data_IF_255484889533
#
_entry.id   IF_255484889533
#
_cell.length_a   1.000
_cell.length_b   1.000
_cell.length_c   1.000
_cell.angle_alpha   90.00
_cell.angle_beta   90.00
_cell.angle_gamma   90.00
#
_symmetry.space_group_name_H-M   'P 1'
#
loop_
_entity.id
_entity.type
_entity.pdbx_description
1 polymer ?
#
# COMPACT_ATOMS: atom_id res chain seq x y z
N UNK A 1 -2.96 0.56 -2.29
CA UNK A 1 -3.97 0.28 -3.11
C UNK A 1 -5.07 -0.72 -2.97
N UNK A 2 -4.18 -2.00 -2.82
CA UNK A 2 -4.77 -3.12 -2.34
C UNK A 2 -5.55 -3.63 -1.17
N UNK A 3 -5.14 -2.66 0.08
CA UNK A 3 -5.66 -2.84 1.48
C UNK A 3 -7.15 -2.08 1.16
N UNK A 4 -7.23 -1.12 0.66
CA UNK A 4 -8.30 -0.47 -0.16
C UNK A 4 -9.48 -0.62 -0.95
N UNK A 5 -8.89 -1.57 -1.38
CA UNK A 5 -9.83 -2.32 -2.56
C UNK A 5 -10.77 -3.75 -1.67
N UNK A 6 -9.43 -4.66 -1.15
CA UNK A 6 -9.98 -5.91 -0.06
C UNK A 6 -11.22 -4.68 1.02
N UNK A 7 -11.14 -3.44 1.57
CA UNK A 7 -11.72 -3.37 2.00
C UNK A 7 -13.36 -2.81 2.10
N UNK A 8 -12.83 -2.49 0.54
CA UNK A 8 -14.26 -2.09 -0.52
C UNK A 8 -14.83 -2.94 -0.47
N UNK A 9 -14.13 -4.74 -0.51
CA UNK A 9 -15.34 -5.75 -0.85
C UNK A 9 -15.59 -6.49 0.11
N UNK A 10 -17.14 -6.79 0.17
CA UNK A 10 -17.75 -7.53 1.61
C UNK A 10 -16.86 -9.13 1.99
N UNK A 11 -16.99 -9.27 2.81
CA UNK A 11 -16.26 -10.24 3.48
C UNK A 11 -16.46 -11.76 2.59
N UNK A 12 -17.75 -11.64 2.27
CA UNK A 12 -18.11 -13.06 1.58
C UNK A 12 -17.60 -13.33 0.43
N UNK A 13 -17.13 -12.17 -0.45
CA UNK A 13 -16.50 -11.81 -1.90
C UNK A 13 -15.15 -11.80 -2.19
N UNK A 14 -14.66 -11.62 -0.11
CA UNK A 14 -13.23 -11.55 -0.36
C UNK A 14 -12.26 -12.69 -0.12
N UNK A 15 -11.54 -13.42 -0.88
CA UNK A 15 -11.15 -14.64 -0.78
C UNK A 15 -9.68 -14.64 0.07
N UNK A 16 -9.15 -13.84 -0.61
CA UNK A 16 -7.56 -13.59 0.11
C UNK A 16 -7.28 -12.05 -0.46
N UNK A 17 -5.83 -11.39 0.16
CA UNK A 17 -5.22 -9.97 -0.26
C UNK A 17 -3.82 -10.21 0.50
N UNK A 18 -2.84 -9.65 -0.35
CA UNK A 18 -1.30 -9.80 0.25
C UNK A 18 -0.60 -8.90 0.53
N UNK A 19 -0.34 -8.82 1.33
CA UNK A 19 0.66 -7.61 1.88
C UNK A 19 1.84 -7.64 0.82
N UNK A 20 2.29 -7.00 0.01
CA UNK A 20 3.47 -6.88 -0.52
C UNK A 20 4.65 -6.31 -0.19
N UNK A 21 4.80 -5.19 0.51
CA UNK A 21 5.95 -4.69 1.22
C UNK A 21 6.60 -5.12 2.27
N UNK A 22 5.49 -6.49 2.85
CA UNK A 22 6.15 -7.37 3.78
C UNK A 22 7.80 -8.37 3.08
N UNK A 23 7.24 -8.70 1.98
CA UNK A 23 9.14 -9.20 0.61
C UNK A 23 9.95 -8.15 0.90
N UNK A 24 9.85 -7.09 1.21
CA UNK A 24 11.01 -5.80 0.91
C UNK A 24 12.30 -5.91 1.33
N UNK A 25 12.95 -5.30 1.78
CA UNK A 25 14.37 -4.77 2.56
C UNK A 25 13.88 -3.05 2.55
N UNK A 26 13.49 -2.17 1.12
CA UNK A 26 13.11 -1.26 1.36
C UNK A 26 11.82 -0.92 1.28
N UNK A 27 11.46 0.31 2.05
CA UNK A 27 10.40 0.58 2.46
C UNK A 27 10.59 2.28 1.78
N UNK A 28 9.79 2.26 0.31
CA UNK A 28 9.27 3.88 -0.34
C UNK A 28 8.37 4.57 0.23
N UNK A 29 7.79 3.95 1.41
CA UNK A 29 6.37 5.00 1.82
C UNK A 29 6.15 4.60 3.33
N UNK A 30 5.72 6.16 3.80
CA UNK A 30 5.66 6.15 5.16
C UNK A 30 3.76 5.80 5.64
N UNK A 31 3.17 5.10 5.82
CA UNK A 31 1.72 4.96 6.46
C UNK A 31 1.42 3.51 5.30
N UNK A 32 2.20 3.02 4.66
CA UNK A 32 2.00 1.78 4.18
C UNK A 32 0.81 0.42 4.86
N UNK A 33 0.21 -0.19 4.74
CA UNK A 33 -0.61 -1.04 4.80
C UNK A 33 0.71 -1.80 5.42
N UNK A 34 0.22 -2.45 6.73
CA UNK A 34 1.67 -3.39 8.10
C UNK A 34 0.15 -4.46 8.01
N UNK A 35 1.08 -5.78 7.84
CA UNK A 35 0.37 -6.91 8.22
C UNK A 35 0.64 -7.23 9.93
N UNK A 36 -0.32 -7.26 10.63
CA UNK A 36 -0.43 -7.67 12.06
C UNK A 36 -1.27 -8.56 12.13
N UNK A 37 -0.87 -10.07 12.41
CA UNK A 37 -2.01 -11.07 12.69
C UNK A 37 -1.96 -11.48 11.48
N UNK A 38 -1.96 -11.52 10.33
CA UNK A 38 -1.85 -12.09 9.14
C UNK A 38 -3.10 -11.70 8.15
N UNK A 39 -3.78 -10.60 9.20
CA UNK A 39 -4.71 -9.15 8.51
C UNK A 39 -3.51 -7.93 8.68
N UNK A 40 -4.27 -7.18 7.07
CA UNK A 40 -3.55 -5.79 7.46
C UNK A 40 -4.93 -4.79 6.86
N UNK A 41 -4.90 -3.72 7.36
CA UNK A 41 -5.84 -2.61 6.87
C UNK A 41 -5.26 -1.24 6.14
N UNK A 42 -6.37 -0.83 5.26
CA UNK A 42 -6.68 0.32 4.71
C UNK A 42 -6.55 1.34 5.84
N UNK A 43 -5.54 2.76 5.06
CA UNK A 43 -5.28 3.83 5.88
C UNK A 43 -6.77 4.41 5.92
N UNK A 44 -7.04 5.36 7.26
CA UNK A 44 -8.19 5.96 7.15
C UNK A 44 -7.38 7.50 6.80
N UNK A 45 -6.94 7.68 6.65
CA UNK A 45 -5.99 9.27 5.85
C UNK A 45 -6.93 9.28 4.28
N UNK A 46 -7.07 10.54 3.76
CA UNK A 46 -7.51 10.81 2.37
C UNK A 46 -6.59 10.12 1.11
N UNK A 47 -7.05 9.61 -0.11
CA UNK A 47 -6.82 9.15 -0.86
C UNK A 47 -6.46 7.56 -0.64
N UNK A 48 -4.77 7.24 -1.09
CA UNK A 48 -4.13 5.97 -0.90
C UNK A 48 -3.80 6.06 1.11
N UNK A 49 -3.79 6.94 1.33
CA UNK A 49 -2.71 7.36 2.86
C UNK A 49 -1.43 7.32 2.84
N UNK A 50 -0.91 7.30 2.08
CA UNK A 50 0.71 6.93 2.04
C UNK A 50 1.39 8.28 1.75
N UNK A 51 2.36 8.71 2.34
CA UNK A 51 3.33 9.49 1.88
C UNK A 51 4.82 8.68 1.54
N UNK A 52 5.02 8.97 0.22
CA UNK A 52 6.58 8.74 -0.52
C UNK A 52 7.44 9.19 -0.48
N UNK A 53 8.85 8.42 -0.03
CA UNK A 53 10.24 8.76 -0.03
C UNK A 53 10.55 9.13 -1.54
N UNK A 54 10.29 10.34 -1.71
CA UNK A 54 11.10 11.18 -2.97
C UNK A 54 12.47 10.73 -3.46
N UNK A 55 13.06 10.98 -1.83
CA UNK A 55 14.77 10.81 -1.93
C UNK A 55 14.89 9.27 -2.40
N UNK A 56 14.17 8.69 -1.75
CA UNK A 56 14.18 6.86 -2.22
C UNK A 56 13.92 6.42 -4.14
N UNK A 57 13.15 7.35 -4.38
CA UNK A 57 12.80 7.52 -6.26
C UNK A 57 13.69 7.99 -6.77
N UNK A 58 14.83 8.54 -6.32
CA UNK A 58 15.99 9.22 -7.16
C UNK A 58 14.58 9.82 -8.67
N UNK A 59 15.82 10.50 -9.21
CA UNK A 59 15.75 11.37 -10.48
C UNK A 59 14.34 10.38 -11.48
N UNK A 60 13.61 11.32 -12.17
CA UNK A 60 12.39 11.23 -13.03
C UNK A 60 12.83 10.16 -14.25
N UNK A 61 12.94 9.18 -14.58
CA UNK A 61 13.18 8.62 -16.04
C UNK A 61 12.86 8.87 -17.02
N UNK A 62 11.73 9.49 -17.01
CA UNK A 62 10.71 9.82 -18.19
C UNK A 62 10.07 10.91 -17.24
N UNK A 63 9.51 12.01 -17.99
CA UNK A 63 8.73 13.09 -18.00
C UNK A 63 8.02 13.12 -19.33
N UNK A 64 6.38 12.54 -19.13
CA UNK A 64 5.42 12.27 -20.15
C UNK A 64 4.63 14.00 -19.85
N UNK A 65 4.41 14.72 -20.61
CA UNK A 65 3.32 15.89 -20.68
C UNK A 65 2.31 15.76 -21.65
#
# INVERSE_FOLDING_TARGET
AISHLAHSTPEKYRFSSTDFNSYNLITYTTGSPERKNGKMKASDESGLGVIVHEDLLGDPIIIIK
#
